data_IF_259343950611
#
_entry.id   IF_259343950611
#
_cell.length_a   1.000
_cell.length_b   1.000
_cell.length_c   1.000
_cell.angle_alpha   90.00
_cell.angle_beta   90.00
_cell.angle_gamma   90.00
#
_symmetry.space_group_name_H-M   'P 1'
#
loop_
_entity.id
_entity.type
_entity.pdbx_description
1 polymer ?
#
# COMPACT_ATOMS: atom_id res chain seq x y z
N UNK A 1 -17.41 3.23 6.08
CA UNK A 1 -17.83 4.45 5.03
C UNK A 1 -19.00 4.08 3.90
N UNK A 2 -20.26 4.96 3.64
CA UNK A 2 -21.08 3.97 1.96
C UNK A 2 -20.79 4.99 1.37
N UNK A 3 -20.29 4.31 0.18
CA UNK A 3 -19.77 5.36 -1.03
C UNK A 3 -21.08 5.62 -1.57
N UNK A 4 -21.06 7.51 -1.67
CA UNK A 4 -22.00 8.55 -2.43
C UNK A 4 -21.63 8.85 -3.86
N UNK A 5 -20.48 8.88 -4.25
CA UNK A 5 -20.33 9.50 -5.40
C UNK A 5 -20.20 8.78 -6.39
N UNK A 6 -19.14 9.43 -7.20
CA UNK A 6 -18.11 8.90 -8.24
C UNK A 6 -17.06 8.62 -8.30
N UNK A 7 -17.16 9.98 -7.48
CA UNK A 7 -14.90 10.96 -7.18
C UNK A 7 -14.94 10.15 -5.81
N UNK A 8 -15.80 9.86 -5.07
CA UNK A 8 -15.73 9.04 -3.75
C UNK A 8 -15.04 7.61 -4.24
N UNK A 9 -16.07 7.23 -5.02
CA UNK A 9 -15.12 5.58 -5.62
C UNK A 9 -14.28 5.68 -6.26
N UNK A 10 -13.53 6.59 -7.24
CA UNK A 10 -12.70 6.65 -7.70
C UNK A 10 -11.30 7.01 -6.81
N UNK A 11 -11.50 7.83 -6.16
CA UNK A 11 -10.52 7.79 -4.78
C UNK A 11 -10.27 6.84 -4.10
N UNK A 12 -11.33 6.14 -3.95
CA UNK A 12 -10.33 4.61 -3.10
C UNK A 12 -10.15 3.57 -4.04
N UNK A 13 -10.60 3.78 -5.30
CA UNK A 13 -9.75 2.94 -6.34
C UNK A 13 -8.11 2.97 -6.18
N UNK A 14 -8.17 4.21 -6.34
CA UNK A 14 -6.74 4.88 -6.94
C UNK A 14 -5.73 4.66 -5.13
N UNK A 15 -6.57 4.66 -3.88
CA UNK A 15 -5.09 4.05 -2.86
C UNK A 15 -5.81 2.52 -2.37
N UNK A 16 -6.97 1.61 -3.04
CA UNK A 16 -6.45 0.39 -3.17
C UNK A 16 -5.42 0.02 -3.69
N UNK A 17 -5.64 0.43 -5.17
CA UNK A 17 -4.62 0.13 -5.80
C UNK A 17 -2.58 0.42 -5.26
N UNK A 18 -2.68 0.97 -4.71
CA UNK A 18 -1.24 1.45 -4.25
C UNK A 18 -0.84 0.53 -3.46
N UNK A 19 -1.98 0.38 -2.50
CA UNK A 19 -2.37 -0.42 -1.20
C UNK A 19 -1.61 -2.01 -1.96
N UNK A 20 -2.26 -2.56 -2.96
CA UNK A 20 -3.09 -3.72 -3.71
C UNK A 20 -0.49 -3.63 -4.07
N UNK A 21 -0.37 -2.67 -4.62
CA UNK A 21 1.18 -2.84 -5.59
C UNK A 21 1.87 -3.33 -4.15
N UNK A 22 1.96 -2.31 -3.02
CA UNK A 22 2.68 -2.46 -1.68
C UNK A 22 2.69 -3.68 -0.81
N UNK A 23 1.30 -4.31 -1.15
CA UNK A 23 1.17 -5.76 -0.45
C UNK A 23 1.66 -6.64 -1.35
N UNK A 24 1.79 -6.39 -2.58
CA UNK A 24 2.57 -7.54 -3.90
C UNK A 24 3.83 -7.37 -3.79
N UNK A 25 4.56 -6.20 -3.81
CA UNK A 25 6.15 -6.04 -3.23
C UNK A 25 6.68 -6.57 -2.46
N UNK A 26 5.81 -6.44 -0.72
CA UNK A 26 6.03 -7.05 0.32
C UNK A 26 6.05 -8.17 -0.11
N UNK A 27 5.18 -9.05 -0.28
CA UNK A 27 4.89 -10.50 -0.86
C UNK A 27 6.01 -10.96 -1.61
N UNK A 28 6.92 -10.55 -2.55
CA UNK A 28 7.65 -10.38 -3.32
C UNK A 28 8.92 -10.62 -2.54
N UNK A 29 9.35 -10.02 -1.27
CA UNK A 29 10.33 -9.79 -0.37
C UNK A 29 10.72 -10.80 0.64
N UNK A 30 9.16 -11.13 0.72
CA UNK A 30 9.29 -12.25 1.95
C UNK A 30 9.57 -13.58 1.62
N UNK A 31 11.27 -13.96 2.08
CA UNK A 31 11.90 -14.77 1.97
C UNK A 31 12.43 -14.87 3.50
N UNK A 32 12.86 -16.53 3.68
CA UNK A 32 13.45 -17.06 5.10
C UNK A 32 15.35 -15.61 5.22
N UNK A 33 14.88 -15.32 6.55
CA UNK A 33 15.82 -14.68 7.00
C UNK A 33 15.80 -13.06 7.00
N UNK A 34 14.68 -12.75 5.91
CA UNK A 34 14.30 -11.42 6.18
C UNK A 34 13.50 -11.39 7.51
N UNK A 35 13.24 -10.21 8.05
CA UNK A 35 12.50 -9.35 9.33
C UNK A 35 10.90 -8.28 8.73
N UNK A 36 10.30 -8.56 9.39
CA UNK A 36 8.94 -7.94 9.70
C UNK A 36 9.42 -6.44 9.17
N UNK A 37 10.34 -6.06 10.24
CA UNK A 37 11.02 -4.36 10.08
C UNK A 37 11.08 -3.97 8.32
N UNK A 38 12.01 -5.13 8.08
CA UNK A 38 12.77 -4.77 6.49
C UNK A 38 11.77 -4.78 5.37
N UNK A 39 10.30 -6.03 5.61
CA UNK A 39 9.45 -5.83 4.80
C UNK A 39 8.58 -4.35 5.13
N UNK A 40 7.87 -3.75 6.10
CA UNK A 40 8.07 -2.86 7.03
C UNK A 40 8.28 -1.46 5.79
N UNK A 41 9.43 -0.92 6.07
CA UNK A 41 10.52 -0.52 5.09
C UNK A 41 10.30 -0.23 3.58
N UNK A 42 10.10 -0.99 3.13
CA UNK A 42 9.61 -1.37 1.88
C UNK A 42 8.44 -0.93 1.77
N UNK A 43 7.35 -0.86 2.54
CA UNK A 43 6.04 -0.54 2.51
C UNK A 43 6.18 1.00 2.51
N UNK A 44 6.90 1.63 3.58
CA UNK A 44 7.11 2.69 4.21
C UNK A 44 7.83 3.92 2.88
N UNK A 45 8.49 2.87 2.06
CA UNK A 45 9.08 4.09 1.22
C UNK A 45 8.01 3.82 -0.04
N UNK A 46 7.26 2.94 -0.41
CA UNK A 46 6.31 2.90 -1.82
C UNK A 46 5.07 4.02 -1.16
N UNK A 47 4.86 3.82 0.30
CA UNK A 47 3.84 4.74 0.46
C UNK A 47 4.34 6.49 0.42
N UNK A 48 5.72 6.82 0.55
CA UNK A 48 6.07 7.96 0.30
C UNK A 48 6.23 8.20 -1.20
N UNK A 49 6.23 7.13 -1.75
CA UNK A 49 6.50 7.48 -3.09
C UNK A 49 5.05 8.06 -3.53
N UNK A 50 4.58 6.77 -3.16
CA UNK A 50 2.87 7.00 -3.51
C UNK A 50 2.19 8.51 -3.69
N UNK A 51 3.06 9.32 -2.09
CA UNK A 51 2.54 10.10 -1.47
C UNK A 51 1.52 10.13 -0.60
N UNK A 52 0.94 8.77 0.18
CA UNK A 52 -0.12 8.21 0.77
C UNK A 52 1.20 8.08 2.52
N UNK A 53 -0.10 8.10 3.55
CA UNK A 53 0.07 8.46 4.59
C UNK A 53 -0.31 6.58 5.49
N UNK A 54 0.42 6.07 5.76
CA UNK A 54 0.78 5.05 6.43
C UNK A 54 -0.39 5.29 8.28
N UNK A 55 -1.45 4.67 8.37
CA UNK A 55 -2.28 5.25 9.68
C UNK A 55 -2.89 4.23 10.51
#
# INVERSE_FOLDING_TARGET
>A
MIVKTQEEIEAFKKIGRICAEIREAMKAATKPGVTTLELDEIAGRMFAEAGAISG
#
